data_IF_682478970363
#
_entry.id   IF_682478970363
#
_cell.length_a   1.000
_cell.length_b   1.000
_cell.length_c   1.000
_cell.angle_alpha   90.00
_cell.angle_beta   90.00
_cell.angle_gamma   90.00
#
_symmetry.space_group_name_H-M   'P 1'
#
loop_
_entity.id
_entity.type
_entity.pdbx_description
1 polymer ?
#
# COMPACT_ATOMS: atom_id res chain seq x y z
N UNK A 1 -0.85 31.97 3.65
CA UNK A 1 -2.03 32.06 3.01
C UNK A 1 -2.91 31.11 3.25
N UNK A 2 -3.44 30.77 4.17
CA UNK A 2 -4.61 29.06 4.37
C UNK A 2 -5.27 29.29 3.19
N UNK A 3 -5.67 28.23 2.63
CA UNK A 3 -6.60 28.47 1.58
C UNK A 3 -7.84 28.20 2.28
N UNK A 4 -8.78 29.08 1.84
CA UNK A 4 -9.81 29.38 3.45
C UNK A 4 -10.91 27.97 2.14
N UNK A 5 -11.11 27.54 1.60
CA UNK A 5 -11.42 26.39 0.53
C UNK A 5 -11.27 25.08 0.84
N UNK A 6 -12.19 24.00 1.69
CA UNK A 6 -11.75 22.53 2.03
C UNK A 6 -10.80 22.15 0.38
N UNK A 7 -9.85 21.20 0.66
CA UNK A 7 -9.71 20.42 -0.73
C UNK A 7 -10.98 19.77 -1.27
N UNK A 8 -11.10 20.15 -2.60
CA UNK A 8 -12.50 19.23 -3.31
C UNK A 8 -11.69 17.82 -3.67
N UNK A 9 -12.82 16.51 -3.50
CA UNK A 9 -12.93 15.46 -4.42
C UNK A 9 -12.74 15.95 -6.07
N UNK A 10 -11.96 15.17 -6.92
CA UNK A 10 -12.04 15.63 -7.99
C UNK A 10 -13.35 15.55 -8.81
N UNK A 11 -13.26 15.97 -10.00
CA UNK A 11 -15.15 15.95 -10.35
C UNK A 11 -15.39 14.82 -10.99
N UNK A 12 -17.03 14.84 -10.72
CA UNK A 12 -17.58 13.40 -11.03
C UNK A 12 -17.17 12.64 -10.06
N UNK A 13 -16.68 12.66 -8.61
CA UNK A 13 -16.53 11.49 -7.43
C UNK A 13 -17.59 11.58 -7.18
N UNK A 14 -18.08 10.52 -6.68
CA UNK A 14 -19.72 9.84 -6.19
C UNK A 14 -19.33 9.30 -4.82
N UNK A 15 -17.81 9.21 -4.61
CA UNK A 15 -17.89 7.88 -3.35
C UNK A 15 -17.43 8.48 -2.37
N UNK A 16 -16.87 9.77 -2.01
CA UNK A 16 -16.00 9.95 -0.77
C UNK A 16 -16.38 11.81 -0.77
N UNK A 17 -15.90 12.01 0.39
CA UNK A 17 -16.18 13.91 0.40
C UNK A 17 -14.73 14.31 1.68
N UNK A 18 -13.83 15.16 0.96
CA UNK A 18 -12.36 15.90 1.95
C UNK A 18 -13.35 16.53 3.43
N UNK A 19 -13.40 15.68 4.54
CA UNK A 19 -13.39 16.80 5.86
C UNK A 19 -12.76 17.28 6.62
N UNK A 20 -12.76 18.34 6.89
CA UNK A 20 -11.56 18.69 7.96
C UNK A 20 -11.93 17.86 9.79
N UNK A 21 -10.77 17.22 9.94
CA UNK A 21 -10.71 16.32 11.53
C UNK A 21 -9.64 17.26 11.99
N UNK A 22 -10.04 17.26 13.30
CA UNK A 22 -9.87 18.25 14.53
C UNK A 22 -8.47 17.85 14.64
N UNK A 23 -7.30 18.54 14.79
CA UNK A 23 -5.97 17.78 15.05
C UNK A 23 -5.13 17.06 14.28
N UNK A 24 -6.01 16.69 13.17
CA UNK A 24 -5.22 15.79 12.22
C UNK A 24 -5.55 16.20 10.44
N UNK A 25 -5.84 17.37 10.01
CA UNK A 25 -5.88 18.51 8.85
C UNK A 25 -7.42 18.04 8.17
N UNK A 26 -6.94 16.55 7.45
CA UNK A 26 -8.17 16.66 6.49
C UNK A 26 -8.20 15.15 6.09
N UNK A 27 -9.28 14.72 6.05
CA UNK A 27 -9.37 13.01 5.67
C UNK A 27 -10.76 12.94 4.84
N UNK A 28 -10.37 11.61 4.40
CA UNK A 28 -11.63 11.19 3.13
C UNK A 28 -12.66 10.32 3.74
N UNK A 29 -14.06 10.99 3.70
CA UNK A 29 -15.18 9.84 4.12
C UNK A 29 -16.11 9.63 3.11
N UNK A 30 -16.11 8.72 3.17
CA UNK A 30 -17.39 7.59 2.20
C UNK A 30 -18.87 8.15 2.75
N UNK A 31 -19.34 8.56 1.17
CA UNK A 31 -20.76 9.16 0.75
C UNK A 31 -21.98 8.30 1.15
N UNK A 32 -21.40 6.73 0.85
CA UNK A 32 -22.59 5.96 0.95
C UNK A 32 -21.88 4.90 1.23
N UNK A 33 -22.24 3.01 1.55
CA UNK A 33 -21.19 2.22 1.38
C UNK A 33 -21.22 2.22 0.01
N UNK A 34 -19.54 1.19 0.31
CA UNK A 34 -18.81 0.93 -0.80
C UNK A 34 -18.44 -0.14 -0.38
N UNK A 35 -18.72 -1.11 -1.75
CA UNK A 35 -18.14 -2.55 -1.40
C UNK A 35 -16.80 -2.50 -1.78
N UNK A 36 -16.11 -3.52 -1.29
CA UNK A 36 -14.92 -3.91 -1.81
C UNK A 36 -14.64 -4.42 -3.33
N UNK A 37 -13.63 -3.74 -3.56
CA UNK A 37 -12.92 -4.38 -5.00
C UNK A 37 -13.79 -2.97 -5.80
N UNK A 38 -14.21 -1.82 -5.43
CA UNK A 38 -14.31 -0.70 -6.14
C UNK A 38 -13.16 0.08 -6.11
N UNK A 39 -12.96 0.70 -7.68
CA UNK A 39 -12.33 1.66 -7.69
C UNK A 39 -13.27 2.90 -7.34
N UNK A 40 -12.45 3.36 -6.29
CA UNK A 40 -12.14 5.33 -6.00
C UNK A 40 -12.19 6.49 -6.87
N UNK A 41 -10.87 5.94 -7.30
CA UNK A 41 -9.84 7.02 -7.91
C UNK A 41 -9.00 6.40 -8.89
N UNK A 42 -9.27 7.00 -10.09
CA UNK A 42 -8.13 6.68 -10.80
C UNK A 42 -7.11 8.07 -11.37
N UNK A 43 -6.26 8.95 -10.82
CA UNK A 43 -5.49 10.19 -10.74
C UNK A 43 -4.11 10.05 -12.20
N UNK A 44 -4.04 11.24 -12.68
CA UNK A 44 -2.81 11.62 -12.98
C UNK A 44 -1.99 12.04 -12.60
N UNK A 45 -0.55 11.89 -12.43
CA UNK A 45 0.55 12.43 -11.90
C UNK A 45 0.57 13.58 -12.22
N UNK A 46 0.54 14.62 -10.71
CA UNK A 46 0.90 15.78 -10.88
C UNK A 46 2.14 16.58 -11.19
N UNK A 47 3.35 15.68 -10.66
CA UNK A 47 4.48 15.89 -10.26
C UNK A 47 5.53 14.55 -10.36
N UNK A 48 6.43 14.07 -11.71
CA UNK A 48 7.23 13.06 -11.36
C UNK A 48 8.37 13.23 -11.16
N UNK A 49 9.14 12.94 -10.63
CA UNK A 49 10.32 12.53 -10.06
C UNK A 49 11.08 11.19 -11.06
N UNK A 50 12.04 10.69 -11.78
CA UNK A 50 11.80 9.74 -12.12
C UNK A 50 12.91 8.85 -11.09
N UNK A 51 12.95 8.86 -10.30
CA UNK A 51 14.60 8.27 -9.09
C UNK A 51 13.82 8.56 -7.98
N UNK A 52 14.37 6.98 -7.16
CA UNK A 52 13.82 7.10 -5.88
C UNK A 52 14.78 8.04 -4.93
N UNK A 53 15.88 7.96 -5.01
CA UNK A 53 16.85 8.78 -4.73
C UNK A 53 16.85 10.19 -4.73
N UNK A 54 15.84 10.66 -5.06
CA UNK A 54 15.78 12.51 -5.51
C UNK A 54 16.20 13.28 -4.46
N UNK A 55 16.63 14.33 -4.80
CA UNK A 55 17.36 15.62 -4.31
C UNK A 55 16.12 16.71 -4.46
N UNK A 56 16.87 17.61 -3.71
CA UNK A 56 15.64 18.92 -3.92
C UNK A 56 16.05 19.20 -5.29
N UNK A 57 17.08 19.13 -5.51
CA UNK A 57 16.70 19.68 -7.27
C UNK A 57 16.34 19.16 -8.51
N UNK A 58 16.04 17.38 -7.68
CA UNK A 58 15.38 17.00 -9.21
C UNK A 58 13.69 17.73 -8.71
N UNK A 59 13.28 17.98 -7.88
CA UNK A 59 11.75 18.24 -7.28
C UNK A 59 11.76 19.68 -8.05
N UNK A 60 12.53 20.42 -7.82
CA UNK A 60 12.30 21.53 -8.48
C UNK A 60 12.71 21.86 -9.98
N UNK A 61 13.47 21.31 -10.75
CA UNK A 61 13.27 20.84 -12.21
C UNK A 61 12.17 20.25 -12.66
N UNK A 62 11.21 19.32 -11.90
CA UNK A 62 10.15 18.56 -12.37
C UNK A 62 9.28 19.72 -11.98
N UNK A 63 9.59 20.42 -10.65
CA UNK A 63 8.22 21.66 -10.64
C UNK A 63 8.32 22.67 -11.11
N UNK A 64 9.46 23.13 -11.89
CA UNK A 64 9.46 24.31 -12.88
C UNK A 64 8.47 24.10 -14.29
N UNK A 65 8.22 22.61 -14.49
CA UNK A 65 7.55 22.48 -15.71
C UNK A 65 6.29 22.73 -15.25
N UNK A 66 5.70 22.77 -13.81
CA UNK A 66 4.09 22.82 -13.71
C UNK A 66 3.62 24.20 -14.19
N UNK A 67 2.16 24.07 -14.61
CA UNK A 67 1.52 25.22 -14.97
C UNK A 67 1.08 26.02 -13.32
N UNK A 68 0.49 27.35 -13.63
CA UNK A 68 0.46 28.41 -12.21
C UNK A 68 -0.23 27.42 -11.70
N UNK A 69 -1.59 27.03 -12.18
CA UNK A 69 -2.85 26.33 -11.49
C UNK A 69 -2.16 24.89 -10.65
N UNK A 70 -1.33 24.30 -11.23
CA UNK A 70 -0.70 23.00 -11.04
C UNK A 70 0.03 23.07 -9.97
N UNK A 71 1.59 24.41 -9.77
CA UNK A 71 2.14 24.94 -8.75
C UNK A 71 0.88 25.38 -7.47
N UNK A 72 -0.23 26.18 -7.52
CA UNK A 72 -0.93 25.84 -6.77
C UNK A 72 -1.83 25.04 -5.88
N UNK A 73 -1.82 24.23 -6.44
CA UNK A 73 -2.55 22.78 -6.51
C UNK A 73 -1.46 22.42 -5.47
N UNK A 74 -0.06 22.03 -6.18
CA UNK A 74 0.78 21.43 -5.21
C UNK A 74 1.20 22.25 -4.14
N UNK A 75 1.00 23.21 -3.57
CA UNK A 75 1.26 23.87 -2.63
C UNK A 75 -0.37 24.61 -1.56
N UNK A 76 -1.28 23.31 -2.12
CA UNK A 76 -2.24 22.66 -0.91
C UNK A 76 -2.04 21.55 -0.56
N UNK A 77 -0.97 20.87 -0.71
CA UNK A 77 -0.51 19.33 -0.11
C UNK A 77 0.24 20.01 1.56
N UNK A 78 -0.63 19.12 2.24
CA UNK A 78 0.93 19.28 3.69
C UNK A 78 2.08 19.00 3.00
N UNK A 79 2.59 19.71 4.17
CA UNK A 79 4.13 19.96 3.78
C UNK A 79 5.20 19.03 5.36
N UNK A 80 4.36 19.20 6.23
CA UNK A 80 5.16 18.26 7.00
C UNK A 80 6.24 19.17 7.92
N UNK A 81 6.28 20.18 7.80
CA UNK A 81 7.37 21.25 8.19
C UNK A 81 7.02 21.48 9.85
N UNK A 82 8.29 21.84 10.37
CA UNK A 82 7.67 22.65 11.87
C UNK A 82 8.09 21.32 12.89
N UNK A 83 8.34 20.12 12.77
CA UNK A 83 8.38 18.94 13.52
C UNK A 83 9.93 19.12 14.52
N UNK A 84 9.48 18.72 15.65
CA UNK A 84 11.14 18.97 16.40
C UNK A 84 12.38 18.28 16.25
N UNK A 85 13.31 19.19 16.19
CA UNK A 85 14.42 18.53 16.09
C UNK A 85 14.61 17.25 17.07
N UNK A 86 14.29 17.38 18.10
CA UNK A 86 15.15 16.26 19.11
C UNK A 86 14.23 14.81 18.39
N UNK A 87 13.40 14.87 17.53
CA UNK A 87 13.08 13.40 17.25
C UNK A 87 14.03 13.09 16.08
N UNK A 88 15.08 13.71 15.56
CA UNK A 88 15.46 13.40 14.45
C UNK A 88 17.14 13.18 15.10
N UNK A 89 18.02 12.92 14.07
CA UNK A 89 19.43 12.26 14.42
C UNK A 89 20.19 13.31 14.07
N UNK A 90 21.16 14.01 15.26
CA UNK A 90 21.77 14.98 15.04
C UNK A 90 23.06 15.19 14.25
N UNK A 91 23.39 13.96 14.19
CA UNK A 91 24.95 13.68 13.33
C UNK A 91 24.64 12.59 12.60
N UNK A 92 25.29 12.62 11.18
CA UNK A 92 25.36 11.52 10.20
C UNK A 92 26.40 11.09 10.04
N UNK A 93 26.80 9.78 10.26
CA UNK A 93 28.14 8.81 10.39
C UNK A 93 29.07 9.37 9.42
N UNK A 94 29.91 9.36 9.51
CA UNK A 94 30.97 9.76 8.41
C UNK A 94 31.39 8.21 6.99
N UNK A 95 30.71 7.18 7.11
CA UNK A 95 30.55 6.47 6.42
C UNK A 95 30.00 6.99 5.16
N UNK A 96 28.93 7.63 5.15
CA UNK A 96 27.85 7.92 4.59
C UNK A 96 28.35 8.91 3.52
N UNK A 97 28.46 8.25 2.19
CA UNK A 97 28.88 9.24 0.62
C UNK A 97 28.31 10.22 0.72
N UNK A 98 29.07 11.29 0.49
CA UNK A 98 28.57 12.88 -0.19
C UNK A 98 27.11 13.21 -0.73
N UNK A 99 26.82 12.47 -1.97
CA UNK A 99 25.59 12.64 -2.21
C UNK A 99 24.16 12.26 -1.40
N UNK A 100 24.12 11.23 -0.78
CA UNK A 100 23.37 10.58 -0.20
C UNK A 100 23.33 11.44 1.66
N UNK A 101 24.91 12.17 1.92
CA UNK A 101 24.67 12.79 3.20
C UNK A 101 23.94 14.45 2.61
N UNK A 102 23.94 14.93 1.84
CA UNK A 102 23.58 15.83 1.06
C UNK A 102 21.67 15.61 0.68
N UNK A 103 21.25 14.55 0.51
CA UNK A 103 19.85 14.02 0.20
C UNK A 103 19.38 14.26 1.92
N UNK A 104 20.29 13.78 2.79
CA UNK A 104 19.37 13.00 4.15
C UNK A 104 19.47 14.78 4.96
N UNK A 105 20.54 15.85 4.95
CA UNK A 105 20.66 17.17 4.96
C UNK A 105 19.33 17.76 4.28
N UNK A 106 19.23 17.81 3.43
CA UNK A 106 18.05 18.30 2.48
C UNK A 106 16.83 18.32 3.25
N UNK A 107 16.49 16.63 3.17
CA UNK A 107 15.13 16.45 4.19
C UNK A 107 14.84 16.73 5.23
N UNK A 108 16.33 16.72 6.17
CA UNK A 108 16.07 16.80 7.67
C UNK A 108 15.66 18.36 8.01
N UNK A 109 16.53 19.25 7.30
CA UNK A 109 16.42 20.49 7.09
C UNK A 109 14.97 21.18 6.17
N UNK A 110 14.18 20.51 5.62
CA UNK A 110 12.74 20.48 5.52
C UNK A 110 11.95 20.29 6.29
N UNK A 111 11.56 18.96 7.28
CA UNK A 111 11.07 18.78 8.64
C UNK A 111 11.60 19.41 9.43
N UNK A 112 12.17 20.17 9.57
CA UNK A 112 12.42 20.78 11.04
C UNK A 112 12.21 22.46 10.73
N UNK A 113 12.57 22.70 9.32
CA UNK A 113 12.15 24.19 9.18
C UNK A 113 10.96 24.66 9.18
N UNK A 114 10.80 25.92 9.73
CA UNK A 114 9.41 26.71 9.81
C UNK A 114 8.29 27.11 8.89
N UNK A 115 8.72 27.17 7.51
CA UNK A 115 8.35 27.39 6.70
C UNK A 115 8.05 26.34 5.52
N UNK A 116 6.79 25.73 4.85
CA UNK A 116 6.50 25.04 3.57
C UNK A 116 7.66 25.05 2.59
N UNK A 117 8.39 24.18 2.23
CA UNK A 117 9.50 24.26 0.42
C UNK A 117 8.56 22.92 0.54
N UNK A 118 9.58 22.91 -1.16
CA UNK A 118 9.38 21.95 -1.98
C UNK A 118 9.49 20.61 -1.75
N UNK A 119 10.70 20.28 -1.11
CA UNK A 119 10.83 19.09 -0.76
C UNK A 119 9.72 18.92 0.55
N UNK A 120 10.00 19.39 1.10
CA UNK A 120 8.79 19.03 2.56
C UNK A 120 7.18 18.61 2.31
N UNK A 121 6.54 19.06 1.14
CA UNK A 121 5.75 18.73 0.60
C UNK A 121 5.70 17.58 -0.26
N UNK A 122 6.83 17.35 -0.84
CA UNK A 122 7.29 15.85 -1.65
C UNK A 122 7.49 15.27 -0.57
N UNK A 123 8.23 15.02 0.14
CA UNK A 123 8.60 13.93 1.14
C UNK A 123 7.75 13.48 1.77
N UNK A 124 6.62 13.69 2.02
CA UNK A 124 5.22 13.36 2.84
C UNK A 124 4.06 12.92 1.50
N UNK A 125 4.16 13.38 0.87
CA UNK A 125 3.09 12.72 -0.53
C UNK A 125 3.20 12.38 -1.49
N UNK A 126 4.74 12.48 -2.19
CA UNK A 126 4.76 11.25 -2.79
C UNK A 126 4.40 9.62 -3.22
N UNK A 127 3.77 9.16 -4.09
CA UNK A 127 3.75 7.51 -3.96
C UNK A 127 4.65 7.23 -5.00
N UNK A 128 5.42 6.00 -4.51
CA UNK A 128 6.32 4.84 -5.51
C UNK A 128 5.46 5.15 -6.97
N UNK A 129 6.59 5.34 -8.38
CA UNK A 129 6.22 4.98 -9.10
C UNK A 129 6.93 4.80 -10.24
N UNK A 130 7.16 3.32 -10.50
CA UNK A 130 8.17 2.65 -11.37
C UNK A 130 9.83 2.68 -10.60
N UNK A 131 10.33 3.44 -10.97
CA UNK A 131 11.96 3.34 -10.21
C UNK A 131 11.69 4.55 -9.34
N UNK A 132 11.10 6.00 -9.59
CA UNK A 132 10.74 6.72 -9.00
C UNK A 132 9.71 7.32 -8.00
N UNK A 133 9.48 8.33 -8.02
CA UNK A 133 8.23 8.76 -7.57
C UNK A 133 7.65 9.94 -8.11
N UNK A 134 6.00 9.98 -7.64
CA UNK A 134 5.24 10.96 -8.26
C UNK A 134 4.40 11.55 -7.34
N UNK A 135 3.63 12.59 -7.11
CA UNK A 135 2.25 13.45 -6.27
C UNK A 135 1.11 12.88 -7.56
N UNK A 136 0.18 12.72 -6.51
CA UNK A 136 -0.69 12.07 -7.04
C UNK A 136 -2.01 13.65 -5.80
N UNK A 137 -2.27 14.35 -6.18
CA UNK A 137 -2.67 15.51 -5.01
C UNK A 137 -4.03 15.03 -4.13
N UNK A 138 -4.81 14.20 -5.29
CA UNK A 138 -6.24 13.46 -4.51
C UNK A 138 -6.26 12.60 -3.88
N UNK A 139 -5.14 11.48 -3.94
CA UNK A 139 -4.63 10.41 -3.67
C UNK A 139 -3.62 10.32 -2.22
N UNK A 140 -3.35 11.65 -1.97
CA UNK A 140 -2.81 12.08 -1.22
C UNK A 140 -3.60 12.74 -0.12
N UNK A 141 -4.67 12.99 -0.11
CA UNK A 141 -5.51 13.46 0.89
C UNK A 141 -6.17 12.50 1.63
N UNK A 142 -6.17 11.05 1.50
CA UNK A 142 -6.50 9.67 2.15
C UNK A 142 -5.17 9.49 3.29
N UNK A 143 -5.97 9.63 4.88
CA UNK A 143 -5.02 9.40 5.92
C UNK A 143 -4.38 7.93 6.14
N UNK A 144 -3.58 8.00 7.23
CA UNK A 144 -2.82 6.87 7.47
C UNK A 144 -3.95 5.64 8.33
N UNK A 145 -3.96 4.55 8.01
CA UNK A 145 -4.21 3.49 8.76
C UNK A 145 -3.02 1.98 8.75
N UNK A 146 -2.74 1.68 10.05
CA UNK A 146 -1.71 0.13 9.57
C UNK A 146 -2.74 -0.74 9.09
N UNK A 147 -3.92 -0.99 8.85
CA UNK A 147 -5.33 -1.58 8.74
C UNK A 147 -6.00 -1.20 7.92
N UNK A 148 -5.78 -0.79 6.81
CA UNK A 148 -6.87 0.19 5.62
C UNK A 148 -7.63 -0.15 5.81
N UNK A 149 -8.82 0.19 5.23
CA UNK A 149 -9.68 -0.09 4.03
C UNK A 149 -9.77 -0.22 3.21
N UNK A 150 -8.87 0.81 2.16
CA UNK A 150 -8.03 0.88 0.89
C UNK A 150 -6.85 0.68 0.36
N UNK A 151 -6.42 0.73 -0.98
CA UNK A 151 -5.47 0.61 -0.97
C UNK A 151 -5.00 1.43 -2.39
N UNK A 152 -3.64 1.99 -2.88
CA UNK A 152 -3.21 2.43 -3.74
C UNK A 152 -2.44 1.20 -4.76
N UNK A 153 -2.32 1.65 -6.21
CA UNK A 153 -1.34 1.24 -6.33
C UNK A 153 -1.21 1.58 -7.94
N UNK A 154 -0.12 2.09 -8.33
CA UNK A 154 0.20 2.62 -10.24
C UNK A 154 -0.17 1.63 -10.56
N UNK A 155 -0.81 2.11 -11.71
CA UNK A 155 -1.37 1.32 -12.88
C UNK A 155 -0.87 1.95 -14.22
N UNK A 156 0.58 0.96 -14.68
CA UNK A 156 1.17 0.94 -15.42
C UNK A 156 0.58 1.42 -17.00
N UNK A 157 -0.60 0.04 -16.88
CA UNK A 157 -1.36 0.24 -18.21
C UNK A 157 -2.45 1.12 -18.91
N UNK A 158 -2.32 1.93 -17.53
CA UNK A 158 -3.11 3.41 -17.80
C UNK A 158 -3.24 4.57 -17.72
N UNK A 159 -1.52 4.70 -17.33
CA UNK A 159 -0.70 5.31 -16.61
C UNK A 159 -0.98 6.55 -15.31
N UNK A 160 -1.85 5.89 -14.30
CA UNK A 160 -2.36 5.92 -13.49
C UNK A 160 -1.99 5.69 -11.99
N UNK A 161 -2.15 6.57 -10.74
CA UNK A 161 -2.61 6.00 -9.58
C UNK A 161 -4.01 5.52 -9.10
N UNK A 162 -4.46 4.74 -8.91
CA UNK A 162 -5.32 4.02 -8.46
C UNK A 162 -5.64 3.63 -7.00
N UNK A 163 -6.82 3.98 -6.53
CA UNK A 163 -7.30 3.62 -5.31
C UNK A 163 -8.60 2.31 -4.95
N UNK A 164 -8.15 1.42 -4.95
CA UNK A 164 -9.27 0.55 -4.79
C UNK A 164 -9.88 0.11 -3.11
N UNK A 165 -11.10 0.07 -2.64
CA UNK A 165 -11.53 -0.64 -1.65
C UNK A 165 -11.42 -2.34 -1.41
N UNK A 166 -10.51 -2.32 -0.03
CA UNK A 166 -10.20 -3.49 -0.14
C UNK A 166 -11.20 -4.30 0.97
N UNK A 167 -11.79 -3.32 1.88
CA UNK A 167 -12.61 -4.02 2.72
C UNK A 167 -14.01 -2.94 2.78
N UNK A 168 -15.49 -3.39 2.85
CA UNK A 168 -16.44 -2.67 2.62
C UNK A 168 -16.39 -1.62 3.02
N UNK A 169 -16.73 -0.41 3.31
CA UNK A 169 -16.59 0.67 3.37
C UNK A 169 -18.11 1.68 4.16
N UNK A 170 -18.28 1.61 5.40
CA UNK A 170 -19.68 2.16 5.79
C UNK A 170 -19.88 3.85 5.60
N UNK A 171 -21.05 3.96 5.26
CA UNK A 171 -21.40 5.38 4.83
C UNK A 171 -20.67 6.19 6.48
N UNK A 172 -20.40 7.69 6.11
CA UNK A 172 -18.97 8.05 7.00
C UNK A 172 -17.87 7.68 7.66
N UNK A 173 -17.96 6.76 7.21
CA UNK A 173 -16.46 6.24 7.06
C UNK A 173 -15.57 7.13 6.71
N UNK A 174 -14.18 7.07 7.91
CA UNK A 174 -12.99 7.42 7.00
C UNK A 174 -12.56 6.18 6.06
N UNK A 175 -11.88 6.46 4.55
CA UNK A 175 -11.16 5.67 3.85
C UNK A 175 -9.58 6.21 4.44
N UNK A 176 -9.34 5.43 4.14
CA UNK A 176 -7.79 5.01 5.22
C UNK A 176 -7.00 4.13 4.06
N UNK A 177 -5.46 4.53 3.66
CA UNK A 177 -4.16 3.96 3.27
C UNK A 177 -3.16 3.47 3.68
N UNK A 178 -2.24 2.74 4.07
CA UNK A 178 -1.06 2.46 4.84
C UNK A 178 0.12 3.26 3.77
N UNK A 179 0.57 4.40 4.51
CA UNK A 179 2.25 4.40 4.52
C UNK A 179 3.20 4.24 4.39
N UNK A 180 3.02 3.02 5.43
CA UNK A 180 4.18 1.85 5.98
C UNK A 180 3.82 0.44 5.17
N UNK A 181 4.85 -0.24 5.24
CA UNK A 181 4.10 -1.85 5.09
C UNK A 181 3.35 -2.11 6.26
N UNK A 182 2.31 -2.49 6.00
CA UNK A 182 1.39 -3.42 6.67
C UNK A 182 2.07 -4.27 7.60
N UNK A 183 3.32 -5.13 7.49
CA UNK A 183 4.02 -6.60 7.95
C UNK A 183 5.04 -6.08 9.05
N UNK A 184 5.69 -4.80 8.94
CA UNK A 184 6.10 -4.30 9.94
C UNK A 184 5.68 -4.24 11.52
N UNK A 185 6.40 -4.38 12.05
CA UNK A 185 5.74 -4.19 13.81
C UNK A 185 5.18 -3.05 13.83
N UNK A 186 5.26 -3.00 15.35
CA UNK A 186 4.68 -2.08 15.75
C UNK A 186 6.02 -0.55 15.58
N UNK A 187 7.14 -0.98 16.52
CA UNK A 187 8.01 0.04 16.26
C UNK A 187 8.53 0.29 15.37
N UNK A 188 8.79 -0.57 14.01
CA UNK A 188 9.15 -0.11 12.57
C UNK A 188 8.04 0.71 11.98
N UNK A 189 6.28 1.05 12.35
CA UNK A 189 5.64 1.50 11.83
C UNK A 189 6.01 2.74 12.04
N UNK A 190 6.07 3.12 13.41
CA UNK A 190 6.01 4.26 13.94
C UNK A 190 7.27 4.84 13.66
N UNK A 191 8.11 4.14 13.70
CA UNK A 191 9.50 4.96 12.91
C UNK A 191 9.39 5.35 11.41
N UNK A 192 8.95 4.37 10.78
CA UNK A 192 8.63 5.12 9.33
C UNK A 192 7.07 6.44 9.50
N UNK A 193 6.03 5.92 10.02
CA UNK A 193 5.14 7.34 10.22
C UNK A 193 5.52 8.72 10.89
N UNK A 194 6.81 8.66 11.74
CA UNK A 194 7.01 9.87 12.64
C UNK A 194 7.64 10.65 11.09
N UNK A 195 7.88 10.56 10.20
CA UNK A 195 8.21 11.18 8.86
C UNK A 195 7.40 12.17 8.17
N UNK A 196 6.13 11.66 8.54
CA UNK A 196 4.78 12.46 7.82
C UNK A 196 4.34 13.49 9.09
N UNK A 197 4.96 13.58 10.58
CA UNK A 197 4.66 14.10 11.40
C UNK A 197 3.71 14.29 12.57
N UNK A 198 3.19 12.67 12.59
CA UNK A 198 2.08 11.95 14.10
C UNK A 198 2.18 11.26 14.56
N UNK A 199 1.58 10.82 15.01
CA UNK A 199 1.56 9.09 16.11
C UNK A 199 0.32 8.94 15.94
N UNK A 200 0.10 7.62 14.76
CA UNK A 200 -0.95 6.36 14.18
C UNK A 200 -1.57 6.10 15.57
N UNK A 201 -2.96 6.08 15.48
CA UNK A 201 -4.12 6.15 16.57
C UNK A 201 -4.69 4.82 15.89
N UNK A 202 -4.69 3.96 15.07
CA UNK A 202 -5.44 3.05 14.54
C UNK A 202 -5.66 2.08 15.43
N UNK A 203 -6.71 0.99 15.34
CA UNK A 203 -6.47 0.14 16.19
C UNK A 203 -5.13 -1.01 16.45
N UNK A 204 -4.96 -1.55 15.86
CA UNK A 204 -3.28 -2.00 15.52
C UNK A 204 -2.09 -1.31 16.07
N UNK A 205 -2.48 -0.05 16.37
CA UNK A 205 -1.22 0.90 16.98
C UNK A 205 -1.70 1.44 18.82
N UNK A 206 -3.31 0.79 18.86
CA UNK A 206 -3.79 1.29 20.23
C UNK A 206 -3.39 0.23 21.43
N UNK A 207 -3.94 0.27 22.55
CA UNK A 207 -3.19 -0.43 23.94
C UNK A 207 -3.27 -1.68 23.81
N UNK A 208 -2.04 -2.36 23.98
CA UNK A 208 -1.62 -4.03 23.59
C UNK A 208 -1.48 -4.64 24.77
N UNK A 209 -1.81 -3.71 25.92
CA UNK A 209 -1.89 -4.65 27.30
C UNK A 209 -2.43 -6.29 27.83
N UNK A 210 -3.83 -6.12 26.93
CA UNK A 210 -4.61 -7.07 26.74
C UNK A 210 -4.90 -7.82 25.60
N UNK A 211 -4.24 -9.58 25.85
CA UNK A 211 -4.22 -10.30 25.12
C UNK A 211 -5.62 -10.05 24.42
N UNK A 212 -7.03 -9.87 24.23
CA UNK A 212 -7.88 -9.74 23.95
C UNK A 212 -8.21 -8.67 22.68
N UNK A 213 -7.49 -7.28 23.09
CA UNK A 213 -7.14 -6.19 22.26
C UNK A 213 -7.01 -6.57 20.64
N UNK A 214 -7.62 -5.88 19.75
CA UNK A 214 -7.12 -6.25 18.62
C UNK A 214 -5.80 -5.73 18.29
N UNK A 215 -5.05 -4.54 18.83
CA UNK A 215 -3.64 -4.40 18.71
C UNK A 215 -2.15 -5.57 19.58
N UNK A 216 -3.28 -6.32 20.54
CA UNK A 216 -2.49 -7.22 21.01
C UNK A 216 -2.32 -8.09 19.91
N UNK A 217 -3.43 -8.83 19.32
CA UNK A 217 -3.33 -9.96 18.45
C UNK A 217 -3.06 -9.36 16.98
N UNK A 218 -3.03 -8.16 16.58
CA UNK A 218 -2.30 -7.80 15.29
C UNK A 218 -0.69 -7.56 15.35
N UNK A 219 0.06 -7.37 16.54
CA UNK A 219 0.86 -7.57 17.02
C UNK A 219 1.83 -9.36 16.65
N UNK A 220 0.62 -10.24 17.45
CA UNK A 220 0.86 -11.63 16.92
C UNK A 220 0.84 -11.97 15.31
N UNK A 221 -0.06 -11.67 15.33
CA UNK A 221 -0.09 -11.96 13.64
C UNK A 221 0.70 -11.35 12.83
N UNK A 222 1.17 -10.25 12.93
CA UNK A 222 2.15 -9.73 12.09
C UNK A 222 3.66 -10.04 12.46
N UNK A 223 4.07 -10.30 13.54
CA UNK A 223 4.98 -10.99 14.18
C UNK A 223 5.64 -13.01 13.54
N UNK A 224 4.31 -13.62 13.07
CA UNK A 224 3.77 -14.92 12.68
C UNK A 224 3.96 -15.10 11.19
N UNK A 225 3.61 -13.63 10.75
CA UNK A 225 3.55 -13.13 9.12
C UNK A 225 5.12 -12.95 8.72
N UNK A 226 6.09 -12.49 9.41
CA UNK A 226 7.44 -12.19 9.48
C UNK A 226 8.06 -13.28 9.48
N UNK A 227 7.47 -14.35 10.76
CA UNK A 227 9.01 -15.78 10.46
C UNK A 227 8.00 -16.60 9.21
N UNK A 228 6.95 -16.45 8.86
CA UNK A 228 6.11 -17.23 7.38
C UNK A 228 7.37 -16.50 6.02
N UNK A 229 7.31 -15.73 6.36
CA UNK A 229 7.69 -15.04 4.82
C UNK A 229 9.42 -14.95 4.77
N UNK A 230 10.47 -14.94 6.17
CA UNK A 230 11.61 -16.16 6.09
C UNK A 230 11.78 -16.98 5.58
N UNK A 231 10.75 -18.09 6.62
CA UNK A 231 10.85 -19.09 5.94
C UNK A 231 10.59 -19.36 4.27
N UNK A 232 10.11 -18.60 3.55
CA UNK A 232 8.74 -19.01 2.83
C UNK A 232 9.57 -18.24 1.55
N UNK A 233 10.18 -17.07 1.70
CA UNK A 233 10.27 -15.58 0.46
C UNK A 233 11.11 -16.66 -0.96
N UNK A 234 12.16 -17.08 -0.14
CA UNK A 234 12.96 -18.32 -1.18
C UNK A 234 12.81 -19.28 -2.17
N UNK A 235 11.31 -19.78 -1.67
CA UNK A 235 10.72 -20.68 -2.07
C UNK A 235 9.76 -20.60 -2.65
N UNK A 236 9.28 -19.01 -2.94
CA UNK A 236 7.87 -18.48 -3.74
C UNK A 236 8.30 -17.89 -4.68
N UNK A 237 7.14 -17.73 -5.68
CA UNK A 237 7.68 -17.37 -7.22
C UNK A 237 8.58 -18.15 -8.35
N UNK A 238 9.83 -17.48 -8.40
CA UNK A 238 10.03 -18.09 -9.61
C UNK A 238 10.66 -19.88 -9.00
N UNK A 239 11.00 -19.80 -7.82
CA UNK A 239 11.89 -21.14 -6.96
C UNK A 239 10.41 -22.20 -6.54
N UNK A 240 9.58 -22.11 -6.76
CA UNK A 240 7.91 -22.16 -6.32
C UNK A 240 8.16 -23.82 -6.32
N UNK A 241 8.60 -24.40 -7.37
CA UNK A 241 8.97 -26.12 -7.84
C UNK A 241 9.43 -26.56 -6.67
N UNK A 242 10.53 -25.78 -6.32
CA UNK A 242 11.13 -26.24 -4.95
C UNK A 242 10.59 -26.40 -3.93
N UNK A 243 9.85 -25.20 -3.73
CA UNK A 243 9.06 -24.89 -2.41
C UNK A 243 7.96 -26.54 -2.57
N UNK A 244 7.81 -26.53 -3.45
CA UNK A 244 6.24 -27.42 -3.88
C UNK A 244 6.78 -29.07 -3.14
N UNK A 245 8.16 -29.20 -3.28
CA UNK A 245 8.67 -30.48 -3.04
C UNK A 245 9.02 -30.47 -1.14
N UNK A 246 9.31 -29.58 -0.37
CA UNK A 246 8.88 -29.50 1.03
C UNK A 246 7.42 -29.88 1.72
N UNK A 247 7.54 -30.42 2.28
CA UNK A 247 6.03 -31.30 2.92
C UNK A 247 5.10 -29.99 3.72
N UNK A 248 5.79 -29.39 4.48
CA UNK A 248 5.34 -28.20 5.07
C UNK A 248 5.32 -27.06 4.51
N UNK A 249 5.62 -26.74 3.22
CA UNK A 249 5.56 -25.57 2.22
C UNK A 249 3.89 -25.01 2.38
N UNK A 250 2.71 -25.82 2.21
CA UNK A 250 1.70 -25.94 2.00
C UNK A 250 1.16 -25.10 3.54
N UNK A 251 1.11 -25.76 4.50
CA UNK A 251 0.70 -25.38 5.48
C UNK A 251 1.24 -23.75 5.89
N UNK A 252 2.37 -23.58 5.96
CA UNK A 252 2.59 -22.50 5.95
C UNK A 252 2.57 -21.18 4.91
N UNK A 253 1.97 -21.12 3.73
CA UNK A 253 1.36 -20.45 2.59
C UNK A 253 -0.21 -20.16 3.11
N UNK A 254 -1.00 -21.44 3.31
CA UNK A 254 -2.38 -21.55 4.16
C UNK A 254 -2.17 -20.04 5.55
N UNK A 255 -1.26 -21.29 6.04
CA UNK A 255 -1.29 -20.28 7.80
C UNK A 255 -1.26 -18.43 7.11
N UNK A 256 -0.34 -18.15 5.92
CA UNK A 256 0.15 -17.07 5.78
C UNK A 256 -1.71 -15.93 5.45
N UNK A 257 -1.73 -17.03 4.55
CA UNK A 257 -3.79 -16.37 4.04
C UNK A 257 -4.47 -16.57 4.85
N UNK A 258 -4.29 -17.15 5.94
CA UNK A 258 -5.47 -16.76 7.22
C UNK A 258 -5.01 -15.32 8.41
N UNK A 259 -3.93 -15.41 7.92
CA UNK A 259 -3.42 -14.41 8.72
C UNK A 259 -2.93 -13.00 8.12
N UNK A 260 -2.85 -12.88 6.71
CA UNK A 260 -3.43 -11.50 6.00
C UNK A 260 -4.91 -11.46 5.87
N UNK A 261 -5.71 -12.40 6.07
CA UNK A 261 -6.91 -12.32 6.24
C UNK A 261 -7.35 -11.91 7.56
N UNK A 262 -7.36 -12.08 8.26
CA UNK A 262 -7.25 -11.68 9.65
C UNK A 262 -7.02 -10.14 9.99
N UNK A 263 -5.63 -9.73 9.34
CA UNK A 263 -5.09 -8.46 9.95
C UNK A 263 -6.13 -7.45 8.33
N UNK A 264 -6.66 -8.02 7.62
CA UNK A 264 -7.32 -7.35 6.89
C UNK A 264 -6.79 -6.84 5.53
N UNK A 265 -5.50 -7.56 5.59
CA UNK A 265 -4.91 -7.24 4.14
C UNK A 265 -5.60 -8.15 3.08
N UNK A 266 -6.46 -7.34 2.32
CA UNK A 266 -6.68 -7.68 0.65
C UNK A 266 -5.73 -7.02 -0.23
N UNK A 267 -4.63 -6.86 -0.07
CA UNK A 267 -4.08 -5.95 -1.37
C UNK A 267 -2.96 -7.51 -2.08
N UNK A 268 -2.50 -6.81 -3.16
CA UNK A 268 -1.55 -7.94 -3.74
C UNK A 268 -0.49 -8.75 -3.46
N UNK A 269 -0.26 -9.21 -1.63
CA UNK A 269 0.10 -9.55 -1.62
C UNK A 269 -0.69 -10.84 -0.79
N UNK A 270 -1.70 -10.75 -0.66
CA UNK A 270 -2.66 -11.87 -0.19
C UNK A 270 -3.18 -12.32 -1.72
N UNK A 271 -3.32 -11.89 -2.59
CA UNK A 271 -3.29 -12.64 -4.15
C UNK A 271 -2.55 -13.32 -4.59
N UNK A 272 -1.21 -12.55 -4.23
CA UNK A 272 0.58 -13.58 -4.46
C UNK A 272 0.27 -14.36 -3.59
N UNK A 273 -0.21 -14.95 -2.25
CA UNK A 273 -0.25 -16.09 -1.26
C UNK A 273 -1.26 -16.84 -2.18
N UNK A 274 -1.95 -16.51 -2.33
CA UNK A 274 -3.10 -17.70 -3.08
C UNK A 274 -2.76 -18.04 -4.06
N UNK A 275 -2.32 -17.32 -5.33
CA UNK A 275 -1.44 -18.05 -6.15
C UNK A 275 -0.19 -18.65 -6.09
N UNK A 276 0.56 -18.63 -4.96
CA UNK A 276 1.49 -19.51 -4.58
C UNK A 276 0.36 -20.96 -4.28
N UNK A 277 -0.39 -20.63 -3.27
CA UNK A 277 -1.19 -21.83 -2.87
C UNK A 277 -1.38 -22.67 -3.81
N UNK A 278 -2.38 -22.31 -5.09
CA UNK A 278 -3.04 -22.47 -5.67
C UNK A 278 -1.90 -23.26 -6.85
N UNK A 279 -0.68 -22.67 -7.52
CA UNK A 279 0.30 -23.22 -7.98
C UNK A 279 1.03 -24.60 -7.32
N UNK A 280 0.88 -24.38 -6.09
CA UNK A 280 1.98 -25.90 -5.11
C UNK A 280 0.60 -26.79 -5.28
N UNK A 281 -0.73 -26.52 -4.99
CA UNK A 281 -1.47 -27.57 -5.18
C UNK A 281 -1.35 -27.93 -6.86
N UNK A 282 -1.88 -27.46 -7.53
CA UNK A 282 -1.75 -27.82 -9.35
C UNK A 282 -0.44 -28.91 -9.34
N UNK A 283 1.27 -28.16 -8.74
CA UNK A 283 2.00 -29.18 -8.88
C UNK A 283 2.11 -30.52 -8.09
N UNK A 284 1.33 -30.37 -6.87
CA UNK A 284 0.91 -32.00 -6.06
C UNK A 284 -0.01 -32.48 -7.06
N UNK A 285 -0.95 -32.01 -7.81
CA UNK A 285 -1.79 -32.90 -8.85
C UNK A 285 -3.55 -32.57 -7.89
N UNK A 286 -3.52 -31.88 -6.44
CA UNK A 286 -4.65 -31.26 -5.83
C UNK A 286 -5.51 -30.02 -6.50
N UNK A 287 -6.00 -30.54 -7.70
CA UNK A 287 -7.11 -29.57 -8.57
C UNK A 287 -7.80 -29.20 -8.32
N UNK A 288 -8.32 -29.49 -7.37
CA UNK A 288 -9.85 -29.09 -6.70
C UNK A 288 -9.10 -28.00 -5.62
N UNK A 289 -8.32 -28.42 -4.73
CA UNK A 289 -6.99 -26.90 -3.85
C UNK A 289 -6.81 -26.25 -4.56
N UNK A 290 -6.13 -26.35 -5.56
CA UNK A 290 -5.77 -25.71 -7.18
C UNK A 290 -6.68 -24.63 -6.78
N UNK A 291 -7.82 -24.79 -7.58
CA UNK A 291 -9.13 -24.54 -8.28
C UNK A 291 -9.67 -23.06 -7.25
N UNK A 292 -9.57 -23.70 -5.99
CA UNK A 292 -10.30 -22.41 -4.51
C UNK A 292 -9.23 -21.66 -4.65
N UNK A 293 -7.94 -22.05 -4.58
CA UNK A 293 -6.40 -20.93 -4.21
C UNK A 293 -6.95 -19.76 -5.39
N UNK A 294 -7.09 -20.20 -6.70
CA UNK A 294 -7.15 -19.69 -7.40
C UNK A 294 -7.92 -18.84 -7.88
N UNK A 295 -8.98 -19.09 -7.53
CA UNK A 295 -10.50 -18.78 -7.73
C UNK A 295 -10.24 -17.01 -6.61
N UNK A 296 -10.08 -17.39 -5.24
CA UNK A 296 -9.47 -16.67 -4.16
C UNK A 296 -8.12 -14.94 -4.63
N UNK A 297 -6.87 -15.85 -5.29
CA UNK A 297 -6.36 -15.38 -6.43
C UNK A 297 -6.27 -14.23 -7.15
N UNK A 298 -7.53 -14.54 -8.19
CA UNK A 298 -8.08 -13.57 -9.41
C UNK A 298 -9.20 -13.01 -8.62
N UNK A 299 -9.76 -13.14 -7.19
CA UNK A 299 -10.94 -12.10 -6.89
C UNK A 299 -10.02 -11.15 -6.11
N UNK A 300 -9.15 -11.10 -4.95
CA UNK A 300 -8.20 -10.39 -4.31
C UNK A 300 -7.56 -9.33 -5.41
N UNK A 301 -6.71 -10.26 -6.44
CA UNK A 301 -6.08 -9.15 -7.65
C UNK A 301 -7.20 -8.30 -8.12
N UNK A 302 -8.70 -8.86 -8.83
CA UNK A 302 -9.39 -7.75 -9.24
C UNK A 302 -9.72 -6.85 -8.24
N UNK A 303 -9.74 -6.92 -6.91
CA UNK A 303 -10.63 -6.20 -5.94
C UNK A 303 -9.38 -5.14 -5.51
N UNK A 304 -8.17 -5.15 -5.67
CA UNK A 304 -7.58 -4.32 -5.01
C UNK A 304 -6.76 -3.61 -6.40
N UNK A 305 -6.25 -3.93 -7.60
CA UNK A 305 -6.03 -3.69 -8.86
C UNK A 305 -6.67 -3.33 -9.58
N UNK A 306 -7.78 -4.11 -9.96
CA UNK A 306 -8.40 -4.02 -10.74
C UNK A 306 -8.21 -5.35 -11.93
N UNK A 307 -8.97 -5.32 -13.39
CA UNK A 307 -8.51 -6.22 -14.08
C UNK A 307 -7.78 -6.42 -15.48
N UNK A 308 -7.73 -4.32 -15.49
CA UNK A 308 -6.52 -3.72 -16.32
C UNK A 308 -5.39 -3.71 -15.99
N UNK A 309 -5.33 -4.34 -14.60
CA UNK A 309 -4.05 -3.97 -14.10
C UNK A 309 -2.69 -5.01 -14.35
N UNK A 310 -1.00 -4.30 -14.99
CA UNK A 310 -0.26 -5.30 -15.63
C UNK A 310 -0.03 -6.53 -15.88
N UNK A 311 -0.25 -7.36 -14.66
CA UNK A 311 -0.19 -8.62 -14.12
C UNK A 311 -1.53 -9.34 -13.85
N UNK A 312 -2.41 -9.25 -14.17
CA UNK A 312 -3.96 -9.13 -14.17
C UNK A 312 -4.04 -10.89 -14.61
N UNK A 313 -3.63 -10.90 -15.95
CA UNK A 313 -4.30 -11.63 -16.66
C UNK A 313 -3.50 -13.29 -16.47
N UNK A 314 -1.85 -12.90 -15.74
CA UNK A 314 -1.36 -13.83 -15.49
C UNK A 314 -2.43 -15.25 -14.41
N UNK A 315 -2.95 -14.19 -13.43
CA UNK A 315 -3.75 -14.69 -12.56
C UNK A 315 -4.92 -15.54 -12.88
N UNK A 316 -5.61 -14.95 -14.08
CA UNK A 316 -6.75 -15.66 -14.40
C UNK A 316 -6.48 -16.50 -15.42
N UNK A 317 -4.88 -16.23 -15.87
CA UNK A 317 -4.59 -17.62 -16.96
C UNK A 317 -4.08 -18.96 -16.45
N UNK A 318 -3.39 -18.68 -15.26
CA UNK A 318 -3.08 -19.83 -14.14
C UNK A 318 -4.95 -20.58 -13.37
N UNK A 319 -5.84 -19.30 -13.28
CA UNK A 319 -6.90 -20.06 -12.84
C UNK A 319 -7.37 -21.17 -14.01
N UNK A 320 -7.61 -20.40 -15.36
CA UNK A 320 -7.86 -20.83 -16.63
C UNK A 320 -7.00 -22.28 -16.88
N UNK A 321 -6.40 -22.22 -16.43
CA UNK A 321 -5.09 -23.70 -16.55
C UNK A 321 -5.46 -24.77 -15.80
N UNK A 322 -6.09 -24.51 -14.86
CA UNK A 322 -6.06 -25.30 -13.57
C UNK A 322 -7.33 -25.80 -13.44
N UNK A 323 -8.62 -24.78 -14.20
CA UNK A 323 -9.82 -25.28 -14.41
C UNK A 323 -9.87 -26.44 -15.34
N UNK A 324 -9.31 -26.48 -16.55
CA UNK A 324 -8.96 -27.23 -17.59
C UNK A 324 -8.43 -28.64 -17.03
N UNK A 325 -7.12 -28.37 -16.33
CA UNK A 325 -6.98 -29.79 -15.48
C UNK A 325 -7.57 -30.68 -14.67
N UNK A 326 -8.47 -29.83 -14.21
CA UNK A 326 -9.44 -30.45 -13.60
C UNK A 326 -10.63 -31.25 -13.80
N UNK A 327 -11.05 -30.82 -14.77
CA UNK A 327 -11.65 -31.29 -15.80
C UNK A 327 -11.80 -32.32 -16.58
N UNK A 328 -10.21 -32.25 -16.82
CA UNK A 328 -9.50 -33.44 -17.61
C UNK A 328 -9.60 -34.47 -16.76
N UNK A 329 -9.07 -34.72 -15.13
CA UNK A 329 -9.11 -35.56 -13.86
C UNK A 329 -10.40 -36.04 -13.55
N UNK A 330 -11.46 -35.25 -14.02
CA UNK A 330 -12.88 -35.37 -13.65
C UNK A 330 -13.82 -36.41 -14.98
N UNK A 331 -13.05 -35.98 -15.92
CA UNK A 331 -13.25 -37.28 -16.93
C UNK A 331 -13.02 -38.53 -17.03
N UNK A 332 -11.80 -38.14 -16.68
CA UNK A 332 -11.01 -39.88 -17.04
C UNK A 332 -11.88 -40.48 -15.85
N UNK A 333 -11.78 -39.98 -14.75
CA UNK A 333 -12.92 -40.69 -13.54
C UNK A 333 -14.04 -41.05 -13.56
N UNK A 334 -14.88 -40.76 -14.84
CA UNK A 334 -16.31 -40.70 -15.20
C UNK A 334 -15.79 -41.67 -16.24
N UNK A 335 -15.18 -42.01 -17.30
CA UNK A 335 -15.17 -42.78 -18.38
C UNK A 335 -15.02 -44.18 -17.54
#
# INVERSE_FOLDING_TARGET
MESTSLPAAPAGNEYYEVRTIPGKGYGCFALKPIARGTRILAEDPLLIVPIADYMLCDIEKAFEELTPEQKKLYFTLHSGHGQDPKQWPSQIHESVKARERQRIEEQHAARIGKEPTLISIFQINCMEMNRGAAIFPYAARFNHACNPNACFSWNANIGKETIHIIKDVATNEEITLSYCDMMHDKVLRSYELKHYGFVCDCPACGKDEDESTFAYQSTERRYKLQELERATRFLRGANLSEGAKQDDFIQKLLEMAALHTLEGDYTARLAAVFLDIALVCEHRGDFKMAEVAGVRAVQVKKDCQGTDFPNYTKYADSLHRIKTKLAMVEAQRSA
#
